data_IF_621679477306
#
_entry.id   IF_621679477306
#
_cell.length_a   1.000
_cell.length_b   1.000
_cell.length_c   1.000
_cell.angle_alpha   90.00
_cell.angle_beta   90.00
_cell.angle_gamma   90.00
#
_symmetry.space_group_name_H-M   'P 1'
#
loop_
_entity.id
_entity.type
_entity.pdbx_description
1 polymer ?
#
# COMPACT_ATOMS: atom_id res chain seq x y z
N UNK A 1 20.91 11.42 -0.41
CA UNK A 1 19.77 10.19 -0.81
C UNK A 1 18.94 9.49 0.30
N UNK A 2 19.82 9.16 1.26
CA UNK A 2 18.81 8.13 2.37
C UNK A 2 18.02 9.03 3.44
N UNK A 3 18.22 10.34 3.56
CA UNK A 3 18.45 11.43 4.18
C UNK A 3 16.35 11.36 4.05
N UNK A 4 16.49 11.87 2.39
CA UNK A 4 15.21 12.27 1.67
C UNK A 4 14.49 11.31 1.67
N UNK A 5 14.73 10.12 1.70
CA UNK A 5 14.29 8.83 1.57
C UNK A 5 13.08 8.50 3.15
N UNK A 6 14.37 8.47 4.20
CA UNK A 6 13.61 8.30 5.69
C UNK A 6 13.15 9.57 5.33
N UNK A 7 12.59 10.89 5.30
CA UNK A 7 11.97 12.16 5.14
C UNK A 7 10.60 11.56 4.73
N UNK A 8 10.58 10.43 3.70
CA UNK A 8 9.24 9.76 2.81
C UNK A 8 8.55 9.18 3.75
N UNK A 9 9.32 8.23 4.45
CA UNK A 9 8.81 6.91 5.27
C UNK A 9 8.48 7.40 6.58
N UNK A 10 8.75 8.43 7.11
CA UNK A 10 8.20 8.69 8.53
C UNK A 10 7.23 9.06 8.70
N UNK A 11 6.38 9.14 7.89
CA UNK A 11 4.40 9.02 7.78
C UNK A 11 4.54 7.64 8.26
N UNK A 12 3.84 7.31 9.49
CA UNK A 12 3.81 6.04 10.08
C UNK A 12 3.35 4.63 9.81
N UNK A 13 2.47 4.51 8.49
CA UNK A 13 2.37 3.26 8.14
C UNK A 13 3.60 2.87 7.16
N UNK A 14 4.05 3.59 6.45
CA UNK A 14 5.75 3.44 5.75
C UNK A 14 6.93 2.80 6.06
N UNK A 15 6.94 3.22 7.22
CA UNK A 15 8.35 3.04 7.54
C UNK A 15 8.11 1.67 8.28
N UNK A 16 6.57 1.43 8.84
CA UNK A 16 6.79 0.19 9.66
C UNK A 16 6.83 -1.13 8.37
N UNK A 17 6.36 -0.70 7.66
CA UNK A 17 6.01 -1.70 6.62
C UNK A 17 7.24 -1.92 5.56
N UNK A 18 8.04 -1.38 5.49
CA UNK A 18 9.29 -1.61 4.93
C UNK A 18 10.43 -2.32 5.87
N UNK A 19 10.32 -2.26 7.41
CA UNK A 19 10.98 -2.88 8.26
C UNK A 19 10.53 -4.29 8.11
N UNK A 20 9.16 -4.90 8.06
CA UNK A 20 9.18 -6.15 7.99
C UNK A 20 10.28 -6.86 6.89
N UNK A 21 10.59 -7.39 7.92
CA UNK A 21 12.39 -8.81 7.14
C UNK A 21 11.84 -10.38 7.72
N UNK A 22 10.46 -10.44 8.30
CA UNK A 22 10.01 -11.78 8.38
C UNK A 22 10.35 -12.91 7.28
N UNK A 23 10.66 -14.00 8.19
CA UNK A 23 11.04 -14.96 6.87
C UNK A 23 9.43 -15.81 6.11
N UNK A 24 9.45 -15.92 4.83
CA UNK A 24 8.29 -16.18 4.21
C UNK A 24 8.15 -17.85 3.66
N UNK A 25 7.13 -18.29 4.00
CA UNK A 25 7.24 -19.88 3.61
C UNK A 25 5.85 -20.14 2.36
N UNK A 26 7.00 -20.44 1.60
CA UNK A 26 5.93 -20.61 -0.05
C UNK A 26 4.63 -21.54 0.00
N UNK A 27 4.59 -22.71 1.05
CA UNK A 27 3.09 -23.01 1.00
C UNK A 27 2.16 -21.93 2.06
N UNK A 28 2.27 -21.50 3.03
CA UNK A 28 1.92 -20.73 3.46
C UNK A 28 1.50 -19.39 3.25
N UNK A 29 2.29 -18.75 1.98
CA UNK A 29 1.84 -17.35 1.65
C UNK A 29 1.50 -18.08 0.19
N UNK A 30 1.08 -19.04 -0.67
CA UNK A 30 0.16 -19.97 -1.68
C UNK A 30 -1.38 -20.12 -1.00
N UNK A 31 -0.94 -20.37 0.32
CA UNK A 31 -2.22 -21.07 0.48
C UNK A 31 -2.98 -19.14 0.97
N UNK A 32 -2.27 -18.36 1.70
CA UNK A 32 -3.33 -17.11 1.87
C UNK A 32 -3.45 -16.24 0.92
N UNK A 33 -2.59 -16.29 -0.32
CA UNK A 33 -2.99 -15.41 -1.27
C UNK A 33 -3.75 -16.47 -2.55
N UNK A 34 -3.98 -17.54 -2.32
CA UNK A 34 -5.08 -18.56 -3.11
C UNK A 34 -6.69 -18.21 -2.11
N UNK A 35 -6.81 -17.79 -1.45
CA UNK A 35 -7.60 -18.21 -0.04
C UNK A 35 -8.25 -16.49 0.15
N UNK A 36 -7.27 -15.77 -0.51
CA UNK A 36 -8.05 -14.34 0.42
C UNK A 36 -8.87 -13.42 -0.18
N UNK A 37 -9.28 -13.32 0.83
CA UNK A 37 -10.97 -12.79 0.20
C UNK A 37 -11.10 -11.38 0.74
N UNK A 38 -11.30 -10.08 0.32
CA UNK A 38 -11.48 -8.92 1.05
C UNK A 38 -13.28 -8.61 0.30
N UNK A 39 -13.78 -8.16 1.56
CA UNK A 39 -15.32 -7.65 1.19
C UNK A 39 -15.10 -5.85 1.54
N UNK A 40 -15.20 -5.53 -0.41
CA UNK A 40 -14.91 -4.29 -0.46
C UNK A 40 -16.20 -3.36 -0.17
N UNK A 41 -17.75 -4.14 -0.27
CA UNK A 41 -18.67 -3.12 0.03
C UNK A 41 -19.29 -3.67 1.61
N UNK A 42 -18.80 -2.76 2.49
CA UNK A 42 -18.78 -2.56 3.70
C UNK A 42 -19.52 -1.88 4.65
N UNK A 43 -20.56 -1.86 5.52
CA UNK A 43 -21.43 -1.07 6.01
C UNK A 43 -20.66 -0.74 7.75
N UNK A 44 -19.65 -1.53 8.21
CA UNK A 44 -18.99 -0.35 8.89
C UNK A 44 -17.33 -1.19 8.73
N UNK A 45 -16.26 -0.18 9.32
CA UNK A 45 -15.23 -0.73 8.48
C UNK A 45 -14.50 -1.78 9.78
N UNK A 46 -15.02 -1.81 10.72
CA UNK A 46 -14.68 -2.86 12.23
C UNK A 46 -15.68 -4.26 11.65
N UNK A 47 -16.28 -4.53 10.93
CA UNK A 47 -17.02 -5.56 10.55
C UNK A 47 -16.36 -6.41 10.31
N UNK A 48 -16.68 -7.94 11.17
CA UNK A 48 -15.71 -8.74 11.55
C UNK A 48 -15.94 -9.77 10.20
N UNK A 49 -14.65 -10.24 9.46
CA UNK A 49 -15.10 -11.17 8.09
C UNK A 49 -15.32 -10.56 6.79
N UNK A 50 -14.45 -8.96 7.33
CA UNK A 50 -14.18 -8.62 6.46
C UNK A 50 -12.68 -8.85 5.28
N UNK A 51 -11.84 -9.26 6.14
CA UNK A 51 -10.36 -10.18 5.51
C UNK A 51 -10.69 -11.39 6.14
N UNK A 52 -11.10 -12.46 4.90
CA UNK A 52 -10.47 -13.98 4.99
C UNK A 52 -10.01 -14.77 4.24
N UNK A 53 -9.22 -15.22 4.79
CA UNK A 53 -8.28 -16.16 4.18
C UNK A 53 -7.90 -17.53 5.59
N UNK A 54 -7.11 -18.34 4.65
CA UNK A 54 -7.10 -19.87 5.10
C UNK A 54 -5.03 -19.46 5.34
N UNK A 55 -4.67 -20.28 6.77
CA UNK A 55 -3.49 -19.98 6.74
C UNK A 55 -3.45 -21.09 8.01
N UNK A 56 -2.34 -22.35 7.37
CA UNK A 56 -1.87 -23.39 8.07
C UNK A 56 -3.47 -24.65 7.77
N UNK A 57 -3.94 -24.14 7.08
CA UNK A 57 -5.39 -25.28 7.24
C UNK A 57 -6.67 -23.99 8.08
N UNK A 58 -6.37 -22.83 9.24
CA UNK A 58 -7.05 -22.09 9.59
C UNK A 58 -7.92 -21.45 9.05
N UNK A 59 -9.21 -21.23 9.03
CA UNK A 59 -9.85 -20.07 8.36
C UNK A 59 -9.44 -18.88 9.38
N UNK A 60 -8.73 -18.02 8.93
CA UNK A 60 -8.93 -16.74 9.71
C UNK A 60 -10.05 -15.47 8.61
N UNK A 61 -10.86 -14.77 9.92
CA UNK A 61 -11.58 -13.88 9.71
C UNK A 61 -11.56 -12.79 10.52
N UNK A 62 -10.73 -11.21 10.04
CA UNK A 62 -10.33 -10.34 10.73
C UNK A 62 -11.33 -9.48 9.87
N UNK A 63 -11.33 -7.93 10.87
CA UNK A 63 -11.56 -6.85 10.14
C UNK A 63 -10.83 -6.30 9.64
N UNK A 64 -10.44 -5.02 9.10
CA UNK A 64 -9.01 -4.51 8.79
C UNK A 64 -8.48 -3.77 9.51
N UNK A 65 -9.25 -3.45 10.68
CA UNK A 65 -8.30 -2.83 11.60
C UNK A 65 -7.62 -3.99 12.42
N UNK A 66 -8.15 -5.22 12.62
CA UNK A 66 -7.44 -6.40 13.24
C UNK A 66 -6.27 -6.67 12.50
N UNK A 67 -6.72 -6.78 10.65
CA UNK A 67 -5.77 -7.25 10.29
C UNK A 67 -4.40 -6.29 10.17
N UNK A 68 -4.50 -5.28 10.28
CA UNK A 68 -3.73 -4.16 9.97
C UNK A 68 -2.47 -4.70 11.58
N UNK A 69 -3.34 -4.56 12.52
CA UNK A 69 -2.10 -4.42 13.49
C UNK A 69 -1.70 -6.21 13.65
N UNK A 70 -2.07 -7.06 12.86
CA UNK A 70 -1.52 -8.52 12.90
C UNK A 70 -0.60 -8.38 11.46
N UNK A 71 -0.39 -7.24 10.63
CA UNK A 71 0.38 -6.81 9.64
C UNK A 71 1.41 -6.41 10.36
N UNK A 72 1.44 -6.00 11.45
CA UNK A 72 2.63 -5.15 12.27
C UNK A 72 2.24 -3.64 11.61
N UNK A 73 1.47 -3.01 11.05
CA UNK A 73 1.44 -1.91 10.49
C UNK A 73 0.51 -0.50 11.42
N UNK A 74 0.44 -1.18 12.10
CA UNK A 74 0.08 -0.55 13.60
C UNK A 74 -0.32 -1.08 14.86
N UNK A 75 -0.09 0.33 15.99
CA UNK A 75 -0.36 -0.34 17.03
C UNK A 75 -2.05 -0.91 17.82
N UNK A 76 -1.88 -2.11 18.36
CA UNK A 76 -3.21 -2.07 19.37
C UNK A 76 -3.88 -0.72 19.62
N UNK A 77 -2.82 0.60 20.40
CA UNK A 77 -3.30 1.61 21.45
C UNK A 77 -3.71 2.28 19.95
N UNK A 78 -3.10 2.32 18.23
CA UNK A 78 -3.69 3.31 17.36
C UNK A 78 -5.22 2.34 16.55
N UNK A 79 -5.73 1.45 16.81
CA UNK A 79 -6.90 0.85 17.00
C UNK A 79 -7.75 1.01 17.51
N UNK A 80 -7.42 0.92 18.89
CA UNK A 80 -8.52 1.70 20.10
C UNK A 80 -8.87 3.11 19.76
N UNK A 81 -8.21 3.50 19.29
CA UNK A 81 -8.29 5.41 19.07
C UNK A 81 -9.13 5.49 18.03
N UNK A 82 -9.61 5.03 17.10
CA UNK A 82 -10.63 4.53 16.38
C UNK A 82 -10.11 5.39 15.03
N UNK A 83 -8.76 5.95 15.28
CA UNK A 83 -8.04 6.63 14.17
C UNK A 83 -8.09 6.06 12.62
N UNK A 84 -7.59 4.53 13.12
CA UNK A 84 -7.77 4.10 11.20
C UNK A 84 -9.22 4.55 10.41
N UNK A 85 -10.67 4.46 11.31
CA UNK A 85 -11.63 4.78 10.43
C UNK A 85 -11.66 6.15 9.78
N UNK A 86 -11.16 6.95 10.29
CA UNK A 86 -10.74 8.19 9.61
C UNK A 86 -9.68 8.23 8.37
N UNK A 87 -8.54 7.09 8.40
CA UNK A 87 -8.07 7.17 7.47
C UNK A 87 -8.79 7.20 5.63
N UNK A 88 -7.96 7.76 5.08
CA UNK A 88 -8.44 7.65 3.43
C UNK A 88 -7.96 6.32 2.79
N UNK A 89 -9.29 5.83 2.52
CA UNK A 89 -9.70 4.17 1.64
C UNK A 89 -9.59 4.59 0.13
N UNK A 90 -9.84 5.52 -0.07
CA UNK A 90 -10.16 6.13 -1.85
C UNK A 90 -8.95 6.55 -2.38
N UNK A 91 -8.51 6.76 -3.15
CA UNK A 91 -8.09 7.36 -4.27
C UNK A 91 -8.93 8.98 -4.50
N UNK A 92 -8.65 9.53 -3.71
CA UNK A 92 -9.53 10.78 -3.43
C UNK A 92 -8.65 11.68 -4.86
N UNK A 93 -7.45 12.19 -5.42
CA UNK A 93 -6.94 12.30 -5.69
C UNK A 93 -6.86 12.38 -7.08
N UNK A 94 -7.28 12.64 -8.16
CA UNK A 94 -6.96 12.62 -9.72
C UNK A 94 -5.64 12.01 -10.02
N UNK A 95 -4.94 10.57 -10.73
CA UNK A 95 -3.27 10.35 -10.88
C UNK A 95 -3.06 11.44 -11.47
N UNK A 96 -3.82 12.49 -12.06
CA UNK A 96 -3.04 13.14 -13.24
C UNK A 96 -2.47 14.27 -12.11
N UNK A 97 -3.22 14.80 -11.07
CA UNK A 97 -3.11 16.06 -10.26
C UNK A 97 -1.43 15.10 -9.39
N UNK A 98 -1.82 13.94 -8.94
CA UNK A 98 -0.35 13.42 -8.00
C UNK A 98 0.50 13.45 -8.94
N UNK A 99 0.80 13.20 -10.55
CA UNK A 99 1.86 13.15 -11.16
C UNK A 99 2.09 14.76 -11.07
N UNK A 100 1.75 15.40 -11.37
CA UNK A 100 1.76 16.92 -11.40
C UNK A 100 2.86 17.18 -10.29
N UNK A 101 2.01 16.97 -9.63
CA UNK A 101 3.05 17.09 -7.92
C UNK A 101 4.35 16.70 -8.09
N UNK A 102 4.29 15.33 -8.49
CA UNK A 102 5.98 14.20 -8.38
C UNK A 102 6.84 15.08 -9.78
N UNK A 103 6.09 14.95 -10.96
CA UNK A 103 6.72 15.75 -11.76
C UNK A 103 6.62 17.04 -12.57
N UNK A 104 6.80 17.94 -11.74
CA UNK A 104 6.12 19.54 -12.33
C UNK A 104 6.74 19.55 -14.22
N UNK A 105 5.87 20.11 -14.94
CA UNK A 105 6.57 20.41 -16.13
C UNK A 105 6.50 19.98 -16.78
N UNK A 106 6.31 18.40 -16.98
CA UNK A 106 5.80 16.93 -17.63
C UNK A 106 5.07 17.23 -18.59
N UNK A 107 4.62 16.15 -19.53
CA UNK A 107 3.47 15.95 -20.46
C UNK A 107 2.44 14.97 -19.26
N UNK A 108 1.45 15.03 -20.32
CA UNK A 108 0.01 14.44 -19.23
C UNK A 108 0.46 13.61 -18.76
N UNK A 109 0.00 13.28 -17.75
CA UNK A 109 -0.07 11.63 -17.26
C UNK A 109 -0.47 10.93 -18.12
N UNK A 110 -0.11 9.45 -18.43
CA UNK A 110 -0.59 8.36 -18.97
C UNK A 110 -0.11 7.02 -18.02
N UNK A 111 -1.30 6.65 -17.72
CA UNK A 111 -0.87 5.14 -16.60
C UNK A 111 -0.04 4.14 -17.22
N UNK A 112 -0.15 4.42 -18.73
CA UNK A 112 0.36 2.71 -19.64
C UNK A 112 1.73 3.12 -20.23
N UNK A 113 2.23 4.52 -20.55
CA UNK A 113 3.57 5.67 -20.71
C UNK A 113 4.34 6.20 -20.24
N UNK A 114 3.77 6.59 -18.92
CA UNK A 114 4.28 7.62 -18.26
C UNK A 114 5.51 6.80 -17.59
N UNK A 115 6.43 7.43 -17.66
CA UNK A 115 7.97 6.53 -17.30
C UNK A 115 8.47 7.19 -16.11
N UNK A 116 9.15 6.36 -15.32
CA UNK A 116 9.08 6.52 -13.82
C UNK A 116 10.98 7.58 -14.07
N UNK A 117 11.22 7.29 -15.24
CA UNK A 117 12.58 7.87 -15.39
C UNK A 117 12.62 9.43 -15.58
N UNK A 118 11.76 9.70 -15.52
CA UNK A 118 11.04 11.26 -15.16
C UNK A 118 10.80 11.72 -13.80
N UNK A 119 10.87 11.10 -12.97
CA UNK A 119 10.60 11.75 -11.33
C UNK A 119 12.13 11.44 -10.98
N UNK A 120 12.18 12.50 -9.61
CA UNK A 120 13.54 12.43 -9.26
C UNK A 120 14.40 11.29 -8.70
N UNK A 121 15.81 11.28 -7.99
CA UNK A 121 16.14 9.68 -8.21
C UNK A 121 15.68 9.32 -6.86
N UNK A 122 15.11 10.03 -5.79
CA UNK A 122 14.83 9.49 -4.19
C UNK A 122 13.39 8.57 -4.88
N UNK A 123 12.08 9.49 -5.52
CA UNK A 123 11.10 9.04 -6.19
C UNK A 123 11.04 7.83 -6.71
N UNK A 124 11.72 7.58 -7.91
CA UNK A 124 12.66 6.18 -8.56
C UNK A 124 12.65 5.16 -7.76
N UNK A 125 13.96 4.90 -6.89
CA UNK A 125 14.15 4.29 -6.05
C UNK A 125 12.55 4.23 -5.16
N UNK A 126 12.09 4.70 -4.41
CA UNK A 126 11.11 4.01 -3.81
C UNK A 126 9.62 3.88 -4.85
N UNK A 127 9.93 3.85 -6.07
CA UNK A 127 8.83 3.64 -7.13
C UNK A 127 9.29 2.14 -7.26
N UNK A 128 10.56 1.99 -7.46
CA UNK A 128 11.26 0.61 -7.29
C UNK A 128 10.57 -0.46 -6.36
N UNK A 129 11.03 0.42 -5.34
CA UNK A 129 10.92 -0.61 -3.91
C UNK A 129 9.18 -1.02 -3.99
N UNK A 130 8.22 -0.09 -4.12
CA UNK A 130 6.58 0.17 -4.72
C UNK A 130 6.39 -1.54 -5.51
N UNK A 131 7.16 -1.01 -7.02
CA UNK A 131 6.94 -2.21 -7.48
C UNK A 131 7.18 -3.45 -8.04
N UNK A 132 8.06 -3.69 -6.76
CA UNK A 132 8.66 -5.09 -6.84
C UNK A 132 8.05 -5.60 -5.24
N UNK A 133 7.31 -4.62 -4.18
CA UNK A 133 7.08 -5.62 -2.78
C UNK A 133 5.23 -5.47 -3.23
N UNK A 134 4.83 -4.02 -3.58
CA UNK A 134 3.14 -4.00 -3.15
C UNK A 134 2.25 -4.43 -4.10
N UNK A 135 2.88 -3.82 -5.69
CA UNK A 135 2.11 -4.39 -6.80
C UNK A 135 2.79 -5.85 -7.77
N UNK A 136 3.81 -6.03 -7.29
CA UNK A 136 4.49 -7.59 -7.75
C UNK A 136 4.37 -7.77 -9.44
N UNK A 137 5.01 -6.49 -9.94
CA UNK A 137 5.34 -6.22 -11.56
C UNK A 137 6.16 -6.97 -12.06
N UNK A 138 6.56 -8.20 -12.37
CA UNK A 138 7.27 -8.87 -13.12
C UNK A 138 8.04 -8.14 -14.52
N UNK A 139 7.02 -7.48 -15.44
CA UNK A 139 7.82 -7.12 -16.49
C UNK A 139 7.67 -5.16 -17.28
N UNK A 140 7.18 -4.81 -15.88
CA UNK A 140 7.77 -3.04 -16.66
C UNK A 140 7.31 -2.20 -15.39
N UNK A 141 9.14 -2.13 -14.48
CA UNK A 141 9.21 -1.57 -13.46
C UNK A 141 9.88 -0.19 -13.88
N UNK A 142 9.39 0.36 -15.10
CA UNK A 142 9.61 1.87 -15.82
C UNK A 142 8.23 2.46 -16.47
N UNK A 143 7.20 2.05 -16.02
CA UNK A 143 5.68 2.50 -16.08
C UNK A 143 5.19 3.15 -14.56
N UNK A 144 4.69 3.87 -14.72
CA UNK A 144 4.10 4.53 -13.07
C UNK A 144 2.62 4.45 -13.79
N UNK A 145 1.73 3.63 -13.24
CA UNK A 145 0.54 3.56 -13.32
C UNK A 145 0.09 3.93 -11.57
N UNK A 146 -1.03 4.12 -11.99
CA UNK A 146 -2.32 4.91 -10.98
C UNK A 146 -2.19 5.03 -9.91
N UNK A 147 -1.65 3.40 -9.02
CA UNK A 147 -1.71 2.90 -7.59
C UNK A 147 -0.17 4.00 -7.29
N UNK A 148 1.08 3.56 -8.15
CA UNK A 148 2.37 3.82 -7.95
C UNK A 148 2.16 5.71 -7.79
N UNK A 149 1.55 6.09 -8.81
CA UNK A 149 1.75 7.96 -8.81
C UNK A 149 0.92 7.90 -7.28
N UNK A 150 -0.01 7.72 -7.16
CA UNK A 150 -0.74 7.56 -5.76
C UNK A 150 0.37 7.52 -4.10
N UNK A 151 0.68 6.55 -4.63
CA UNK A 151 1.54 5.60 -3.12
C UNK A 151 2.99 7.36 -2.75
N UNK A 152 3.23 7.37 -4.23
CA UNK A 152 4.74 7.87 -4.18
C UNK A 152 4.31 9.16 -4.19
N UNK A 153 2.99 9.78 -4.11
CA UNK A 153 2.13 10.80 -3.83
C UNK A 153 1.93 11.53 -2.46
N UNK A 154 1.50 10.01 -2.20
CA UNK A 154 1.12 10.08 -0.52
C UNK A 154 2.72 10.37 0.25
N UNK A 155 3.57 9.50 -0.19
CA UNK A 155 5.01 9.78 0.68
C UNK A 155 5.52 10.95 0.20
N UNK A 156 5.11 11.69 -0.90
CA UNK A 156 5.95 12.87 -0.70
C UNK A 156 5.28 13.63 0.04
N UNK A 157 4.07 14.24 0.36
CA UNK A 157 3.40 15.02 0.61
C UNK A 157 3.53 14.89 1.90
N UNK A 158 3.20 13.28 2.62
CA UNK A 158 2.91 13.05 3.90
C UNK A 158 1.74 12.67 4.13
N UNK A 159 0.97 12.38 2.90
CA UNK A 159 -0.75 12.01 3.30
C UNK A 159 -0.17 10.71 4.00
N UNK A 160 -1.33 10.37 5.05
CA UNK A 160 -2.04 9.41 6.00
C UNK A 160 -3.18 8.66 5.05
N UNK A 161 -2.48 7.40 4.61
CA UNK A 161 -3.53 6.22 4.17
C UNK A 161 -3.34 5.47 5.05
N UNK A 162 -5.01 4.51 4.36
CA UNK A 162 -4.82 3.45 5.09
C UNK A 162 -4.06 2.23 4.37
N UNK A 163 -2.93 1.90 4.79
CA UNK A 163 -2.23 0.81 3.86
C UNK A 163 -2.54 -0.08 3.98
N UNK A 164 -3.08 -0.65 5.21
CA UNK A 164 -3.39 -2.48 5.68
C UNK A 164 -4.71 -2.52 4.79
N UNK A 165 -5.58 -1.47 4.06
CA UNK A 165 -6.57 -1.85 3.42
C UNK A 165 -6.15 -1.88 1.75
N UNK A 166 -4.95 -1.02 1.52
CA UNK A 166 -4.82 -0.67 0.09
C UNK A 166 -3.57 -2.16 0.24
N UNK A 167 -3.04 -2.70 1.09
CA UNK A 167 -2.74 -4.16 1.16
C UNK A 167 -3.32 -5.26 1.08
N UNK A 168 -4.71 -4.99 1.69
CA UNK A 168 -5.62 -6.16 1.23
C UNK A 168 -6.31 -6.13 -0.06
N UNK A 169 -6.21 -5.30 -0.28
CA UNK A 169 -6.92 -4.82 -1.93
C UNK A 169 -5.81 -5.50 -2.87
N UNK A 170 -4.54 -5.28 -2.76
CA UNK A 170 -3.43 -5.97 -3.81
C UNK A 170 -3.56 -7.48 -3.75
N UNK A 171 -3.41 -8.07 -2.60
CA UNK A 171 -3.41 -9.16 -2.39
C UNK A 171 -4.61 -10.06 -3.02
N UNK A 172 -5.83 -9.48 -2.77
CA UNK A 172 -6.75 -9.93 -3.45
C UNK A 172 -7.00 -9.98 -4.99
N UNK A 173 -5.74 -9.41 -6.10
CA UNK A 173 -5.94 -9.12 -6.95
C UNK A 173 -4.67 -9.45 -7.93
#
# INVERSE_FOLDING_TARGET
>A
MADVIRAFLTTNPWELFFVIIEPTYLELTMELCSTFHLQTVMTYYDDPGTVQFCLGGLIHQLSIPEFSVTLGLYTEEFEEENELHALSRHIHFSPLKCWHTLAPGTAFYNPSRSKASILPPSLRYLHTILAHTIIGRRESTGIVNTHNAYFLWCMSQGHVIDLAYFIALVIQH
#
